data_IF_082315641824
#
_entry.id   IF_082315641824
#
_cell.length_a   1.000
_cell.length_b   1.000
_cell.length_c   1.000
_cell.angle_alpha   90.00
_cell.angle_beta   90.00
_cell.angle_gamma   90.00
#
_symmetry.space_group_name_H-M   'P 1'
#
loop_
_entity.id
_entity.type
_entity.pdbx_description
1 polymer ?
#
# COMPACT_ATOMS: atom_id res chain seq x y z
N UNK A 1 20.99 9.50 -42.75
CA UNK A 1 20.27 10.63 -42.28
C UNK A 1 19.45 10.64 -41.94
N UNK A 2 19.30 10.66 -40.15
CA UNK A 2 17.63 10.11 -39.55
C UNK A 2 17.58 11.78 -38.64
N UNK A 3 16.66 12.27 -39.20
CA UNK A 3 15.82 13.39 -38.73
C UNK A 3 15.71 13.27 -37.23
N UNK A 4 15.91 12.98 -36.10
CA UNK A 4 15.24 13.24 -34.73
C UNK A 4 14.43 13.90 -35.04
N UNK A 5 13.19 14.09 -34.08
CA UNK A 5 12.00 14.94 -34.26
C UNK A 5 12.37 15.77 -32.72
N UNK A 6 12.46 17.15 -32.81
CA UNK A 6 13.01 17.97 -32.01
C UNK A 6 12.00 17.87 -30.87
N UNK A 7 12.20 17.36 -29.45
CA UNK A 7 11.00 17.23 -28.44
C UNK A 7 11.64 18.29 -27.86
N UNK A 8 12.13 19.36 -28.16
CA UNK A 8 12.73 20.34 -26.96
C UNK A 8 10.94 21.17 -27.29
N UNK A 9 9.93 21.37 -28.32
CA UNK A 9 9.29 22.25 -28.22
C UNK A 9 8.18 21.18 -27.42
N UNK A 10 8.10 20.23 -27.50
CA UNK A 10 7.04 19.51 -26.58
C UNK A 10 6.62 20.27 -24.99
N UNK A 11 8.48 19.59 -24.67
CA UNK A 11 8.80 19.54 -23.15
C UNK A 11 8.72 21.39 -22.47
N UNK A 12 8.75 22.55 -23.56
CA UNK A 12 8.58 23.47 -23.58
C UNK A 12 6.66 24.00 -23.19
N UNK A 13 6.05 23.36 -24.30
CA UNK A 13 4.93 23.31 -23.51
C UNK A 13 4.13 22.40 -23.16
N UNK A 14 4.88 21.46 -21.87
CA UNK A 14 4.25 20.86 -20.53
C UNK A 14 4.61 21.41 -19.85
N UNK A 15 6.24 22.57 -19.82
CA UNK A 15 6.97 23.44 -18.58
C UNK A 15 5.58 24.38 -18.45
N UNK A 16 5.66 25.08 -19.72
CA UNK A 16 4.64 26.24 -19.55
C UNK A 16 3.31 25.78 -19.26
N UNK A 17 2.71 24.69 -19.63
CA UNK A 17 0.95 24.43 -19.55
C UNK A 17 1.41 24.17 -18.07
N UNK A 18 1.91 23.74 -17.26
CA UNK A 18 2.51 23.21 -15.83
C UNK A 18 2.34 24.73 -15.10
N UNK A 19 2.80 25.51 -15.27
CA UNK A 19 3.06 27.22 -14.75
C UNK A 19 1.74 27.72 -14.93
N UNK A 20 1.01 27.88 -16.42
CA UNK A 20 -0.23 28.42 -16.27
C UNK A 20 -1.25 28.07 -16.16
N UNK A 21 -1.32 26.32 -15.42
CA UNK A 21 -1.92 26.19 -14.45
C UNK A 21 -1.95 26.17 -13.25
N UNK A 22 -1.15 26.72 -12.42
CA UNK A 22 -0.35 27.01 -11.66
C UNK A 22 -0.53 28.61 -11.23
N UNK A 23 -0.53 29.00 -12.52
CA UNK A 23 -1.01 30.84 -12.17
C UNK A 23 -2.54 30.99 -12.33
N UNK A 24 -2.99 30.00 -13.15
CA UNK A 24 -4.68 29.97 -13.04
C UNK A 24 -5.44 29.03 -11.69
N UNK A 25 -4.98 28.54 -10.90
CA UNK A 25 -5.29 27.66 -10.04
C UNK A 25 -5.77 28.96 -8.71
N UNK A 26 -5.92 30.34 -8.90
CA UNK A 26 -6.22 30.76 -7.89
C UNK A 26 -7.23 32.00 -8.26
N UNK A 27 -7.87 32.07 -8.38
CA UNK A 27 -9.46 32.60 -9.21
C UNK A 27 -9.55 33.37 -7.74
N UNK A 28 -9.75 34.80 -7.80
CA UNK A 28 -10.29 35.56 -7.01
C UNK A 28 -12.08 35.96 -6.97
N UNK A 29 -12.63 35.05 -7.85
CA UNK A 29 -14.22 34.96 -7.89
C UNK A 29 -14.62 34.25 -6.33
N UNK A 30 -14.04 33.17 -6.11
CA UNK A 30 -14.57 32.51 -4.98
C UNK A 30 -15.42 33.24 -3.70
N UNK A 31 -14.85 34.94 -3.74
CA UNK A 31 -14.88 35.27 -2.41
C UNK A 31 -16.18 36.64 -2.88
N UNK A 32 -16.54 36.56 -3.62
CA UNK A 32 -17.44 37.46 -4.82
C UNK A 32 -18.61 37.40 -4.41
N UNK A 33 -19.37 35.93 -4.44
CA UNK A 33 -20.56 35.83 -3.55
C UNK A 33 -20.92 35.75 -2.52
N UNK A 34 -19.80 36.16 -1.60
CA UNK A 34 -19.99 36.72 -0.23
C UNK A 34 -20.27 37.88 0.05
N UNK A 35 -19.76 38.51 -0.80
CA UNK A 35 -20.28 40.29 -0.87
C UNK A 35 -20.91 40.84 -1.39
N UNK A 36 -21.68 40.34 -2.17
CA UNK A 36 -22.99 40.36 -2.72
C UNK A 36 -24.16 40.31 -2.06
N UNK A 37 -23.67 39.72 -0.82
CA UNK A 37 -25.06 39.63 0.04
C UNK A 37 -24.83 40.54 0.97
N UNK A 38 -23.51 41.71 1.57
CA UNK A 38 -23.03 42.46 2.10
C UNK A 38 -23.12 43.95 1.57
N UNK A 39 -23.69 44.19 0.33
CA UNK A 39 -23.89 45.29 -0.67
C UNK A 39 -25.20 45.63 -0.89
N UNK A 40 -26.22 44.61 -0.77
CA UNK A 40 -27.43 44.90 -0.42
C UNK A 40 -28.33 46.05 0.31
N UNK A 41 -27.12 45.95 1.35
CA UNK A 41 -27.72 46.97 2.76
C UNK A 41 -26.82 47.80 3.04
N UNK A 42 -25.80 48.88 2.47
CA UNK A 42 -25.72 49.96 2.79
C UNK A 42 -24.93 50.95 1.26
N UNK A 43 -25.94 51.67 0.75
CA UNK A 43 -25.17 52.64 0.10
C UNK A 43 -26.41 53.36 -0.60
N UNK A 44 -26.91 54.12 -0.06
CA UNK A 44 -28.45 55.22 -0.44
C UNK A 44 -28.86 56.44 0.65
N UNK A 45 -27.51 57.49 0.46
CA UNK A 45 -27.54 59.00 0.70
C UNK A 45 -28.08 59.21 2.20
N UNK A 46 -27.31 60.08 3.01
CA UNK A 46 -27.73 61.70 3.67
C UNK A 46 -27.87 62.62 2.47
N UNK A 47 -28.32 63.39 2.52
CA UNK A 47 -29.52 64.18 3.61
C UNK A 47 -30.57 64.88 3.57
N UNK A 48 -31.24 64.71 4.39
CA UNK A 48 -32.62 65.47 4.84
C UNK A 48 -32.90 66.14 6.15
N UNK A 49 -32.58 67.23 6.45
CA UNK A 49 -33.07 67.96 7.59
C UNK A 49 -35.03 67.67 8.24
N UNK A 50 -35.04 66.98 9.28
CA UNK A 50 -36.47 67.27 9.72
C UNK A 50 -36.40 65.79 10.92
N UNK A 51 -36.51 65.90 11.78
CA UNK A 51 -37.54 65.37 12.92
C UNK A 51 -37.28 64.57 13.56
N UNK A 52 -37.15 65.29 15.38
CA UNK A 52 -37.58 64.43 16.07
C UNK A 52 -36.75 63.03 16.65
N UNK A 53 -36.01 63.24 17.78
CA UNK A 53 -35.64 62.17 18.47
C UNK A 53 -37.60 61.85 18.94
N UNK A 54 -37.77 60.58 18.59
CA UNK A 54 -38.08 59.81 19.40
C UNK A 54 -37.85 59.22 20.31
N UNK A 55 -37.72 58.92 21.31
CA UNK A 55 -36.85 58.16 22.37
C UNK A 55 -38.36 57.42 22.59
N UNK A 56 -38.19 56.22 22.13
CA UNK A 56 -39.11 55.27 22.52
C UNK A 56 -39.13 54.95 23.74
N UNK A 57 -39.79 55.71 24.76
CA UNK A 57 -40.22 55.41 26.39
C UNK A 57 -40.15 53.83 26.57
N UNK A 58 -40.39 52.72 27.01
CA UNK A 58 -41.08 51.74 27.46
C UNK A 58 -42.26 51.70 27.51
N UNK A 59 -43.19 51.50 26.83
CA UNK A 59 -44.53 50.82 27.38
C UNK A 59 -44.73 49.56 28.21
N UNK A 60 -45.44 50.59 29.06
CA UNK A 60 -45.07 49.97 30.18
C UNK A 60 -46.17 48.28 29.92
N UNK A 61 -45.18 47.22 30.55
CA UNK A 61 -45.89 45.94 30.32
C UNK A 61 -47.03 45.64 31.27
N UNK A 62 -47.91 45.95 31.01
CA UNK A 62 -49.67 46.03 31.54
C UNK A 62 -50.63 45.09 30.68
N UNK A 63 -50.43 44.12 31.20
CA UNK A 63 -51.46 43.10 30.85
C UNK A 63 -50.54 41.36 30.39
N UNK A 64 -49.41 41.58 31.15
CA UNK A 64 -48.48 40.49 31.52
C UNK A 64 -49.15 39.57 33.00
N UNK A 65 -50.16 38.98 32.89
CA UNK A 65 -49.92 37.89 34.32
C UNK A 65 -48.78 37.81 34.97
N UNK A 66 -48.82 37.89 36.33
CA UNK A 66 -47.25 37.28 36.58
C UNK A 66 -47.73 35.89 37.18
N UNK A 67 -46.76 35.28 37.03
CA UNK A 67 -46.83 33.62 37.03
C UNK A 67 -47.40 33.05 37.93
N UNK A 68 -47.65 34.21 39.43
CA UNK A 68 -47.80 33.65 40.37
C UNK A 68 -49.89 33.94 40.41
N UNK A 69 -49.94 34.98 39.57
CA UNK A 69 -51.51 35.26 39.66
C UNK A 69 -52.00 34.12 38.45
N UNK A 70 -51.18 33.85 37.05
CA UNK A 70 -51.50 32.73 36.46
C UNK A 70 -51.72 31.28 37.19
N UNK A 71 -51.04 31.12 38.06
CA UNK A 71 -51.01 29.70 38.90
C UNK A 71 -52.32 29.94 39.69
N UNK A 72 -52.46 31.10 40.50
CA UNK A 72 -53.87 31.13 40.78
C UNK A 72 -55.02 31.08 39.81
N UNK A 73 -55.20 31.74 39.11
CA UNK A 73 -56.41 31.41 38.34
C UNK A 73 -56.55 30.04 37.35
N UNK A 74 -55.90 29.60 37.56
CA UNK A 74 -55.49 27.92 36.85
C UNK A 74 -55.88 27.34 38.10
N UNK A 75 -55.83 27.41 39.34
CA UNK A 75 -55.82 26.49 40.68
C UNK A 75 -54.50 25.74 41.27
N UNK A 76 -53.08 25.86 40.49
CA UNK A 76 -51.97 25.08 40.04
C UNK A 76 -51.33 25.92 41.13
N UNK A 77 -50.51 25.40 42.28
CA UNK A 77 -49.10 25.63 43.00
C UNK A 77 -48.30 26.50 42.13
N UNK A 78 -47.34 27.43 42.75
CA UNK A 78 -46.58 27.96 41.85
C UNK A 78 -45.75 27.69 41.79
N UNK A 79 -44.98 26.41 42.68
CA UNK A 79 -43.81 25.41 42.39
C UNK A 79 -44.16 24.50 41.08
N UNK A 80 -45.71 24.08 40.98
CA UNK A 80 -45.72 22.98 40.02
C UNK A 80 -46.01 23.62 38.73
N UNK A 81 -46.24 25.25 38.62
CA UNK A 81 -46.16 25.94 37.47
C UNK A 81 -44.75 26.02 37.00
N UNK A 82 -43.91 26.46 37.87
CA UNK A 82 -42.14 26.37 37.46
C UNK A 82 -41.71 25.05 37.07
N UNK A 83 -42.31 24.31 37.65
CA UNK A 83 -41.95 22.51 36.60
C UNK A 83 -42.40 22.39 35.67
N UNK A 84 -43.75 22.86 35.12
CA UNK A 84 -44.23 22.25 33.80
C UNK A 84 -43.35 23.32 33.01
N UNK A 85 -43.45 24.63 33.41
CA UNK A 85 -42.24 25.70 32.26
C UNK A 85 -41.05 24.51 32.09
N UNK A 86 -40.12 24.49 33.16
CA UNK A 86 -39.05 23.76 32.88
C UNK A 86 -39.19 22.63 31.99
N UNK A 87 -40.33 21.88 32.34
CA UNK A 87 -40.01 20.65 31.30
C UNK A 87 -40.66 21.22 29.82
N UNK A 88 -41.51 22.01 29.30
CA UNK A 88 -41.54 22.63 28.13
C UNK A 88 -40.42 23.33 28.09
N UNK A 89 -39.93 24.03 28.49
CA UNK A 89 -38.63 24.60 27.81
C UNK A 89 -37.35 23.36 27.76
N UNK A 90 -37.62 22.30 28.70
CA UNK A 90 -36.92 20.90 28.22
C UNK A 90 -36.98 20.14 26.81
N UNK A 91 -38.59 20.34 27.01
CA UNK A 91 -39.01 19.67 25.30
C UNK A 91 -38.95 20.74 24.17
N UNK A 92 -39.18 21.70 24.24
CA UNK A 92 -38.43 22.23 22.99
C UNK A 92 -37.48 22.01 23.20
N UNK A 93 -36.15 22.32 23.93
CA UNK A 93 -34.94 22.08 23.77
C UNK A 93 -34.04 20.79 22.97
N UNK A 94 -35.12 19.78 23.35
CA UNK A 94 -35.36 18.27 22.50
C UNK A 94 -35.11 18.10 21.55
N UNK A 95 -36.45 19.21 20.83
CA UNK A 95 -37.09 19.14 19.54
C UNK A 95 -36.37 20.05 18.81
N UNK A 96 -35.64 20.96 19.37
CA UNK A 96 -34.48 21.34 18.52
C UNK A 96 -33.58 20.42 17.80
N UNK A 97 -33.03 20.09 19.13
CA UNK A 97 -31.92 18.80 18.88
C UNK A 97 -32.24 17.97 17.93
N UNK A 98 -33.58 17.29 18.22
CA UNK A 98 -34.41 16.40 17.22
C UNK A 98 -33.80 16.87 15.92
N UNK A 99 -34.51 17.97 15.28
CA UNK A 99 -34.54 18.94 14.10
C UNK A 99 -32.69 18.95 13.43
N UNK A 100 -32.05 19.01 14.54
CA UNK A 100 -30.71 19.44 14.32
C UNK A 100 -30.22 17.85 13.71
N UNK A 101 -30.33 16.82 14.41
CA UNK A 101 -29.98 15.58 14.05
C UNK A 101 -30.69 15.03 12.59
N UNK A 102 -32.18 15.26 12.86
CA UNK A 102 -32.95 14.91 11.46
C UNK A 102 -32.35 15.33 10.07
N UNK A 103 -31.71 16.96 10.25
CA UNK A 103 -30.87 17.18 8.39
C UNK A 103 -29.34 16.64 9.12
N UNK A 104 -28.61 16.86 9.68
CA UNK A 104 -27.01 16.02 9.85
C UNK A 104 -27.00 14.83 9.52
N UNK A 105 -28.36 14.19 10.51
CA UNK A 105 -27.58 12.43 10.13
C UNK A 105 -27.75 12.00 8.91
N UNK A 106 -28.75 12.68 8.01
CA UNK A 106 -28.78 12.04 6.18
C UNK A 106 -27.43 12.40 5.61
N UNK A 107 -26.96 13.70 5.98
CA UNK A 107 -25.47 14.05 5.08
C UNK A 107 -24.31 13.53 5.91
N UNK A 108 -24.38 13.02 6.51
CA UNK A 108 -23.07 11.68 7.35
C UNK A 108 -23.59 10.58 6.66
N UNK A 109 -24.20 10.22 6.30
CA UNK A 109 -24.72 8.89 6.09
C UNK A 109 -24.35 9.27 4.52
N UNK A 110 -24.74 9.55 3.96
CA UNK A 110 -24.32 10.01 2.46
C UNK A 110 -23.09 10.47 2.26
N UNK A 111 -22.50 11.15 3.03
CA UNK A 111 -20.66 11.84 3.21
C UNK A 111 -19.81 10.08 3.71
N UNK A 112 -20.46 9.09 4.62
CA UNK A 112 -19.88 7.97 4.60
C UNK A 112 -20.11 6.49 3.57
N UNK A 113 -21.42 6.84 2.71
CA UNK A 113 -21.72 6.10 1.66
C UNK A 113 -20.53 6.37 0.22
N UNK A 114 -20.52 7.82 0.39
CA UNK A 114 -19.18 8.57 -0.59
C UNK A 114 -17.92 8.13 -0.23
N UNK A 115 -17.45 8.12 0.63
CA UNK A 115 -16.19 7.54 1.22
C UNK A 115 -16.16 5.93 0.84
N UNK A 116 -16.74 5.21 1.56
CA UNK A 116 -17.24 3.71 1.14
C UNK A 116 -16.30 3.35 -0.55
N UNK A 117 -17.32 3.86 -1.28
CA UNK A 117 -17.34 4.18 -2.94
C UNK A 117 -16.42 4.41 -3.02
N UNK A 118 -15.76 5.64 -2.48
CA UNK A 118 -14.10 6.10 -2.85
C UNK A 118 -13.11 4.92 -2.50
N UNK A 119 -13.32 4.49 -1.21
CA UNK A 119 -12.31 3.32 -0.92
C UNK A 119 -12.50 2.24 -1.83
N UNK A 120 -13.90 1.78 -2.17
CA UNK A 120 -13.56 0.43 -2.95
C UNK A 120 -12.96 0.56 -4.43
N UNK A 121 -13.38 2.09 -5.11
CA UNK A 121 -12.56 2.37 -6.53
C UNK A 121 -11.20 2.19 -6.35
N UNK A 122 -10.63 3.02 -5.11
CA UNK A 122 -9.26 2.86 -4.68
C UNK A 122 -8.63 1.20 -4.56
N UNK A 123 -9.18 0.52 -3.46
CA UNK A 123 -8.80 -0.95 -3.57
C UNK A 123 -8.92 -1.19 -5.21
N UNK A 124 -10.19 -1.28 -5.94
CA UNK A 124 -9.83 -1.93 -7.18
C UNK A 124 -8.89 -1.42 -7.63
N UNK A 125 -8.26 -0.24 -8.09
CA UNK A 125 -7.99 0.23 -8.64
C UNK A 125 -6.06 -0.52 -8.63
N UNK A 126 -5.90 -0.31 -7.17
CA UNK A 126 -4.52 -0.66 -6.52
C UNK A 126 -4.82 -2.31 -6.98
N UNK A 127 -5.73 -3.01 -6.79
CA UNK A 127 -6.05 -4.20 -7.67
C UNK A 127 -5.56 -4.50 -8.91
N UNK A 128 -6.05 -3.79 -9.69
CA UNK A 128 -5.82 -3.57 -11.36
C UNK A 128 -4.60 -3.45 -11.43
N UNK A 129 -3.73 -1.80 -10.79
CA UNK A 129 -2.31 -1.66 -11.11
C UNK A 129 -1.26 -3.23 -10.01
N UNK A 130 -1.92 -3.77 -9.36
CA UNK A 130 -0.95 -4.83 -8.95
C UNK A 130 -1.20 -6.16 -9.61
N UNK A 131 -1.98 -6.23 -10.45
CA UNK A 131 -2.37 -7.20 -11.45
C UNK A 131 -1.26 -6.83 -12.63
N UNK A 132 -1.34 -5.57 -13.09
CA UNK A 132 -0.45 -4.84 -14.19
C UNK A 132 1.38 -5.09 -13.98
N UNK A 133 1.49 -4.58 -12.61
CA UNK A 133 2.71 -4.42 -12.39
C UNK A 133 3.26 -6.21 -12.57
N UNK A 134 2.33 -7.12 -11.87
CA UNK A 134 2.90 -8.50 -11.65
C UNK A 134 2.73 -9.58 -13.41
N UNK A 135 1.71 -8.95 -14.43
CA UNK A 135 2.13 -9.00 -15.67
C UNK A 135 3.12 -8.28 -16.12
N UNK A 136 3.87 -7.53 -15.82
CA UNK A 136 4.66 -6.69 -16.67
C UNK A 136 6.01 -7.51 -15.95
N UNK A 137 5.81 -7.64 -14.75
CA UNK A 137 7.46 -8.75 -13.91
C UNK A 137 7.31 -10.13 -15.15
N UNK A 138 6.13 -10.48 -14.83
CA UNK A 138 6.40 -11.65 -15.78
C UNK A 138 6.76 -11.86 -17.01
N UNK A 139 6.73 -10.79 -17.92
CA UNK A 139 7.04 -10.53 -19.43
C UNK A 139 8.51 -10.41 -19.39
N UNK A 140 8.78 -9.52 -18.17
CA UNK A 140 10.31 -9.44 -18.09
C UNK A 140 11.39 -10.22 -17.77
N UNK A 141 10.87 -11.21 -17.09
CA UNK A 141 11.20 -12.55 -16.51
C UNK A 141 11.02 -13.65 -17.64
N UNK A 142 10.07 -13.70 -18.39
CA UNK A 142 10.11 -14.71 -19.42
C UNK A 142 11.19 -14.24 -20.76
N UNK A 143 11.62 -12.67 -20.62
CA UNK A 143 12.27 -11.60 -21.92
C UNK A 143 13.55 -12.23 -21.24
N UNK A 144 14.17 -12.37 -19.99
CA UNK A 144 15.49 -12.90 -19.76
C UNK A 144 15.33 -13.96 -19.48
N UNK A 145 14.55 -15.13 -19.32
CA UNK A 145 14.49 -16.58 -19.62
C UNK A 145 15.08 -17.08 -20.81
N UNK A 146 14.31 -16.07 -22.30
CA UNK A 146 14.29 -16.76 -23.33
C UNK A 146 16.01 -16.01 -23.90
N UNK A 147 16.67 -14.97 -23.18
CA UNK A 147 18.30 -14.46 -23.68
C UNK A 147 19.21 -15.23 -22.81
N UNK A 148 18.56 -15.71 -21.38
CA UNK A 148 19.42 -16.76 -20.31
C UNK A 148 19.74 -18.37 -21.54
N UNK A 149 18.83 -18.62 -22.10
CA UNK A 149 18.15 -19.73 -22.59
C UNK A 149 19.40 -19.93 -24.08
N UNK A 150 19.32 -18.53 -24.95
CA UNK A 150 19.88 -18.43 -26.31
C UNK A 150 21.55 -18.37 -25.64
N UNK A 151 21.71 -17.70 -24.54
CA UNK A 151 23.45 -17.59 -24.21
C UNK A 151 23.97 -18.92 -23.64
N UNK A 152 23.03 -19.75 -22.95
CA UNK A 152 23.06 -21.17 -22.29
C UNK A 152 23.71 -22.29 -23.37
N UNK A 153 22.93 -22.12 -24.29
CA UNK A 153 23.33 -22.91 -25.75
C UNK A 153 24.36 -23.18 -26.33
N UNK A 154 24.95 -21.58 -26.15
CA UNK A 154 26.20 -21.17 -27.11
C UNK A 154 27.27 -21.47 -26.42
N UNK A 155 28.67 -21.50 -27.22
CA UNK A 155 29.68 -21.67 -26.46
C UNK A 155 29.83 -20.99 -25.59
N UNK A 156 30.78 -21.27 -24.59
CA UNK A 156 31.10 -20.37 -23.23
C UNK A 156 32.39 -19.17 -23.62
N UNK A 157 32.75 -19.78 -24.95
CA UNK A 157 34.08 -18.38 -25.39
C UNK A 157 33.15 -17.38 -26.16
N UNK A 158 32.16 -18.18 -26.89
CA UNK A 158 31.44 -17.21 -28.06
C UNK A 158 30.88 -16.55 -27.01
N UNK A 159 30.02 -16.63 -26.02
CA UNK A 159 29.08 -16.00 -25.21
C UNK A 159 29.75 -15.04 -24.09
N UNK A 160 31.43 -15.30 -23.56
CA UNK A 160 32.02 -14.25 -23.39
C UNK A 160 32.49 -13.26 -23.96
N UNK A 161 32.44 -13.32 -25.04
CA UNK A 161 32.75 -12.33 -26.33
C UNK A 161 31.33 -11.42 -26.34
N UNK A 162 30.32 -11.58 -26.54
CA UNK A 162 29.00 -11.22 -26.79
C UNK A 162 29.11 -10.37 -25.66
N UNK A 163 29.18 -11.32 -24.24
CA UNK A 163 28.88 -10.69 -22.67
C UNK A 163 29.60 -9.15 -22.63
N UNK A 164 30.93 -9.66 -22.70
CA UNK A 164 31.55 -8.30 -22.77
C UNK A 164 31.54 -6.95 -23.55
N UNK A 165 30.42 -7.10 -24.39
CA UNK A 165 29.94 -5.64 -25.26
C UNK A 165 28.38 -5.29 -24.59
N UNK A 166 27.90 -6.21 -24.25
CA UNK A 166 26.65 -6.06 -23.99
C UNK A 166 26.54 -4.58 -22.33
N UNK A 167 25.22 -3.92 -22.76
CA UNK A 167 25.27 -3.07 -21.48
C UNK A 167 24.62 -3.30 -20.45
N UNK A 168 24.93 -2.68 -19.36
CA UNK A 168 24.25 -3.13 -17.83
C UNK A 168 23.50 -3.69 -17.71
N UNK A 169 22.15 -2.86 -18.63
CA UNK A 169 20.63 -3.06 -17.68
C UNK A 169 20.39 -4.03 -18.50
N UNK A 170 20.49 -5.16 -19.52
CA UNK A 170 20.27 -6.40 -20.26
C UNK A 170 21.43 -6.92 -19.54
N UNK A 171 22.97 -6.65 -19.67
CA UNK A 171 23.59 -7.84 -18.80
C UNK A 171 23.45 -8.18 -17.11
N UNK A 172 23.06 -7.24 -16.67
CA UNK A 172 22.81 -7.58 -14.91
C UNK A 172 21.64 -8.66 -15.19
N UNK A 173 20.82 -8.34 -15.35
CA UNK A 173 19.31 -9.01 -15.40
C UNK A 173 19.34 -10.64 -15.56
N UNK A 174 20.27 -10.81 -17.07
CA UNK A 174 20.65 -11.94 -17.56
C UNK A 174 21.79 -12.90 -17.19
N UNK A 175 22.51 -11.96 -16.32
CA UNK A 175 23.54 -13.07 -15.30
C UNK A 175 22.85 -13.29 -14.12
N UNK A 176 22.12 -12.67 -13.66
CA UNK A 176 21.70 -12.97 -12.44
C UNK A 176 20.07 -14.04 -12.59
N UNK A 177 19.67 -14.16 -13.74
CA UNK A 177 19.14 -15.14 -13.88
C UNK A 177 19.56 -16.31 -14.06
N UNK A 178 20.81 -16.02 -14.58
CA UNK A 178 21.37 -17.67 -15.37
C UNK A 178 21.92 -18.62 -13.99
N UNK A 179 21.91 -19.72 -14.26
CA UNK A 179 22.13 -20.97 -13.67
C UNK A 179 23.97 -20.78 -13.06
N UNK A 180 24.25 -20.72 -11.72
CA UNK A 180 25.50 -20.55 -11.46
C UNK A 180 26.89 -21.06 -12.64
N UNK A 181 26.42 -22.70 -12.26
CA UNK A 181 27.14 -23.42 -13.28
C UNK A 181 27.78 -22.57 -14.48
N UNK A 182 26.58 -22.15 -15.49
CA UNK A 182 26.63 -21.73 -16.24
C UNK A 182 27.46 -20.51 -16.84
N UNK A 183 27.07 -19.61 -15.88
CA UNK A 183 28.02 -17.94 -15.65
C UNK A 183 29.31 -18.24 -15.71
N UNK A 184 29.87 -19.39 -14.17
CA UNK A 184 31.02 -19.32 -14.12
C UNK A 184 32.02 -19.80 -14.97
N UNK A 185 31.32 -20.80 -15.76
CA UNK A 185 31.86 -21.75 -17.62
C UNK A 185 32.19 -20.40 -18.22
N UNK A 186 31.38 -19.07 -18.57
CA UNK A 186 31.18 -18.01 -19.61
C UNK A 186 32.33 -16.81 -19.11
N UNK A 187 32.19 -16.70 -17.09
CA UNK A 187 33.21 -16.01 -16.85
C UNK A 187 34.94 -16.70 -16.90
N UNK A 188 34.76 -17.96 -16.75
CA UNK A 188 35.90 -18.04 -17.20
C UNK A 188 36.78 -18.37 -18.33
N UNK A 189 35.78 -17.97 -19.55
CA UNK A 189 35.95 -17.41 -20.86
C UNK A 189 36.24 -16.05 -20.80
N UNK A 190 36.14 -14.70 -19.98
CA UNK A 190 36.12 -13.52 -20.19
C UNK A 190 37.41 -13.09 -19.92
N UNK A 191 37.62 -11.84 -20.07
CA UNK A 191 38.55 -10.94 -19.43
C UNK A 191 38.59 -10.77 -18.38
N UNK A 192 39.81 -11.27 -17.01
CA UNK A 192 40.00 -10.91 -15.58
C UNK A 192 39.34 -9.72 -14.84
N UNK A 193 39.61 -8.76 -15.83
CA UNK A 193 38.59 -7.23 -15.62
C UNK A 193 36.91 -6.88 -15.94
N UNK A 194 36.57 -7.18 -16.84
CA UNK A 194 35.49 -7.49 -17.52
C UNK A 194 34.70 -8.50 -16.67
N UNK A 195 35.40 -9.71 -15.87
CA UNK A 195 34.34 -10.93 -14.60
C UNK A 195 34.78 -9.81 -13.44
N UNK A 196 35.54 -9.21 -12.94
CA UNK A 196 35.60 -8.32 -11.95
C UNK A 196 34.37 -7.43 -11.87
N UNK A 197 34.44 -6.63 -12.62
CA UNK A 197 33.10 -5.88 -12.92
C UNK A 197 31.72 -5.95 -12.83
N UNK A 198 31.78 -7.13 -13.63
CA UNK A 198 30.53 -8.15 -13.66
C UNK A 198 30.04 -8.32 -12.32
N UNK A 199 31.23 -8.72 -11.13
CA UNK A 199 30.99 -9.25 -10.16
C UNK A 199 31.08 -8.13 -8.53
N UNK A 200 31.13 -7.06 -9.22
CA UNK A 200 30.85 -5.94 -8.51
C UNK A 200 29.81 -5.38 -8.47
N UNK A 201 28.95 -5.46 -9.91
CA UNK A 201 27.62 -4.54 -10.11
C UNK A 201 27.14 -5.38 -9.40
N UNK A 202 26.70 -7.05 -10.00
CA UNK A 202 25.85 -7.98 -9.20
C UNK A 202 25.66 -7.85 -7.68
N UNK A 203 26.56 -7.50 -7.10
CA UNK A 203 27.23 -7.15 -5.55
C UNK A 203 26.52 -6.35 -5.23
N UNK A 204 26.76 -5.23 -5.69
CA UNK A 204 25.43 -3.92 -5.60
C UNK A 204 24.64 -3.86 -5.63
N UNK A 205 24.09 -4.86 -6.99
CA UNK A 205 22.56 -4.60 -6.73
C UNK A 205 21.93 -5.77 -5.89
N UNK A 206 22.57 -6.76 -5.38
CA UNK A 206 21.76 -7.48 -4.57
C UNK A 206 22.14 -6.90 -3.31
N UNK A 207 23.17 -6.19 -2.58
CA UNK A 207 22.86 -5.07 -1.72
C UNK A 207 22.11 -4.40 -1.74
N UNK A 208 21.90 -3.50 -2.93
CA UNK A 208 20.90 -2.23 -2.93
C UNK A 208 19.25 -3.35 -2.57
N UNK A 209 18.79 -4.14 -2.87
CA UNK A 209 17.85 -5.32 -2.93
C UNK A 209 18.13 -5.49 -1.54
N UNK A 210 19.03 -6.07 -0.75
CA UNK A 210 18.63 -6.66 0.49
C UNK A 210 18.77 -5.54 1.77
N UNK A 211 19.19 -3.68 1.19
CA UNK A 211 18.65 -2.73 1.89
C UNK A 211 17.44 -2.52 1.59
N UNK A 212 16.64 -2.46 0.83
CA UNK A 212 15.52 -2.18 -0.11
C UNK A 212 14.27 -3.39 1.29
N UNK A 213 15.36 -4.45 0.74
CA UNK A 213 13.81 -5.44 1.42
C UNK A 213 14.06 -5.06 3.82
N UNK A 214 14.94 -4.89 3.49
CA UNK A 214 15.15 -4.49 5.12
C UNK A 214 14.27 -2.82 5.58
N UNK A 215 14.57 -2.12 4.46
CA UNK A 215 13.91 -0.88 4.75
C UNK A 215 12.37 -1.13 4.89
N UNK A 216 11.85 -2.19 4.04
CA UNK A 216 10.34 -2.10 3.94
C UNK A 216 10.36 -3.07 5.46
N UNK A 217 11.12 -3.92 5.54
CA UNK A 217 10.86 -4.70 6.98
C UNK A 217 11.05 -3.78 8.10
N UNK A 218 11.26 -2.80 7.96
CA UNK A 218 11.51 -1.62 9.23
C UNK A 218 9.90 -0.40 9.23
N UNK A 219 9.52 -0.48 7.90
CA UNK A 219 8.53 0.71 7.73
C UNK A 219 7.56 -0.34 7.53
N UNK A 220 6.93 -1.33 7.32
CA UNK A 220 6.02 -2.14 7.88
C UNK A 220 5.52 -1.69 9.12
N UNK A 221 4.30 -1.37 9.70
CA UNK A 221 3.28 -1.78 10.56
C UNK A 221 3.86 -3.10 11.03
N UNK A 222 4.28 -2.71 12.63
CA UNK A 222 4.57 -3.33 13.28
C UNK A 222 3.09 -4.48 13.85
N UNK A 223 2.67 -5.42 13.21
CA UNK A 223 1.62 -6.34 13.52
C UNK A 223 2.34 -7.00 14.38
N UNK A 224 1.72 -6.76 15.46
CA UNK A 224 2.62 -7.33 17.44
C UNK A 224 2.23 -8.64 17.04
N UNK A 225 3.93 -9.11 16.44
CA UNK A 225 3.99 -10.46 17.30
C UNK A 225 3.88 -10.29 18.37
N UNK A 226 3.52 -11.20 19.45
CA UNK A 226 3.79 -10.98 20.80
C UNK A 226 5.14 -11.09 21.05
N UNK A 227 5.57 -10.20 22.01
CA UNK A 227 6.78 -10.87 22.37
C UNK A 227 6.94 -12.30 23.03
N UNK A 228 7.82 -13.29 22.40
CA UNK A 228 9.01 -14.53 23.29
C UNK A 228 9.32 -13.95 24.33
N UNK A 229 9.00 -13.81 25.44
CA UNK A 229 10.00 -13.39 26.52
C UNK A 229 11.37 -14.43 26.52
N UNK A 230 12.66 -13.65 26.27
CA UNK A 230 13.92 -14.66 26.82
C UNK A 230 14.18 -14.75 28.20
N UNK A 231 13.61 -16.14 28.17
CA UNK A 231 13.50 -17.03 29.62
C UNK A 231 15.68 -16.46 30.05
N UNK A 232 14.92 -16.12 31.69
CA UNK A 232 16.47 -15.63 31.80
C UNK A 232 17.53 -16.95 31.78
N UNK A 233 18.17 -16.77 31.93
CA UNK A 233 19.76 -17.42 31.91
C UNK A 233 20.11 -17.08 33.19
N UNK A 234 20.46 -17.89 34.46
CA UNK A 234 21.04 -17.08 35.61
C UNK A 234 22.64 -16.83 34.99
N UNK A 235 23.62 -15.43 35.77
CA UNK A 235 24.63 -15.55 35.90
C UNK A 235 25.41 -16.08 36.31
N UNK A 236 26.69 -16.50 35.60
CA UNK A 236 27.87 -16.92 36.68
C UNK A 236 28.93 -16.18 35.45
N UNK A 237 29.58 -15.25 35.75
CA UNK A 237 31.16 -15.16 35.75
C UNK A 237 31.92 -15.56 36.66
N UNK A 238 33.00 -15.80 36.22
CA UNK A 238 33.88 -15.23 36.22
C UNK A 238 35.55 -15.22 35.11
N UNK A 239 35.72 -14.40 34.40
CA UNK A 239 37.50 -13.72 34.03
C UNK A 239 37.89 -14.53 33.53
N UNK A 240 38.49 -14.51 32.45
CA UNK A 240 39.82 -14.66 31.38
C UNK A 240 41.06 -14.49 32.14
N UNK A 241 41.80 -14.94 32.69
CA UNK A 241 43.35 -15.16 32.75
C UNK A 241 43.74 -15.31 31.47
N UNK A 242 44.66 -14.40 30.87
CA UNK A 242 45.49 -14.82 29.79
C UNK A 242 47.06 -15.30 30.40
N UNK A 243 47.16 -16.67 29.82
CA UNK A 243 48.46 -16.94 29.88
C UNK A 243 48.97 -17.92 28.88
N UNK A 244 49.77 -17.42 28.00
CA UNK A 244 50.93 -18.77 27.70
C UNK A 244 50.23 -19.78 26.97
N UNK A 245 51.38 -19.92 25.86
CA UNK A 245 51.27 -20.96 24.54
C UNK A 245 52.53 -22.01 25.07
N UNK A 246 52.94 -23.31 25.37
CA UNK A 246 53.33 -23.66 24.14
C UNK A 246 53.43 -24.45 22.93
N UNK A 247 53.90 -24.47 21.93
CA UNK A 247 54.79 -25.13 20.73
C UNK A 247 54.46 -26.27 20.76
N UNK A 248 54.71 -26.90 18.99
CA UNK A 248 54.05 -27.79 18.53
C UNK A 248 54.57 -29.15 18.32
N UNK A 249 54.34 -30.73 18.54
CA UNK A 249 54.93 -31.32 18.07
C UNK A 249 54.05 -32.45 16.95
N UNK A 250 54.47 -32.94 15.81
CA UNK A 250 54.61 -34.24 15.24
C UNK A 250 53.11 -34.97 14.28
N UNK A 251 53.34 -34.85 12.99
CA UNK A 251 53.21 -35.69 11.97
C UNK A 251 52.01 -36.14 11.75
N UNK A 252 51.31 -36.33 10.34
CA UNK A 252 50.25 -36.75 9.82
C UNK A 252 50.53 -38.47 9.72
N UNK A 253 49.36 -39.26 10.40
CA UNK A 253 48.87 -40.63 9.55
C UNK A 253 47.91 -40.06 8.83
N UNK A 254 47.76 -41.07 7.84
CA UNK A 254 47.52 -41.83 6.20
C UNK A 254 46.27 -42.39 6.10
N UNK A 255 44.95 -42.47 5.43
CA UNK A 255 43.98 -43.09 5.29
C UNK A 255 44.61 -44.49 4.80
N UNK A 256 43.62 -45.37 5.40
CA UNK A 256 43.93 -46.78 5.30
C UNK A 256 42.63 -47.10 4.34
N UNK A 257 43.27 -48.03 3.20
CA UNK A 257 42.28 -48.55 2.30
C UNK A 257 41.53 -49.86 2.38
N UNK A 258 40.69 -49.93 1.14
CA UNK A 258 39.99 -50.82 1.50
C UNK A 258 40.26 -52.33 0.93
N UNK A 259 39.28 -53.12 1.03
CA UNK A 259 39.66 -54.38 0.34
C UNK A 259 38.47 -54.83 -0.83
N UNK A 260 38.94 -54.96 -1.67
CA UNK A 260 37.85 -55.58 -2.95
C UNK A 260 37.78 -57.18 -2.72
N UNK A 261 36.89 -58.30 -3.28
CA UNK A 261 36.23 -58.11 -4.90
C UNK A 261 35.18 -59.34 -4.63
N UNK A 262 34.03 -59.42 -5.41
CA UNK A 262 34.59 -59.89 -6.66
C UNK A 262 33.31 -60.11 -7.45
N UNK A 263 33.30 -60.58 -8.96
CA UNK A 263 31.97 -59.85 -9.70
C UNK A 263 31.03 -61.15 -10.24
N UNK A 264 29.91 -60.99 -11.08
CA UNK A 264 29.24 -61.85 -11.86
C UNK A 264 28.21 -60.88 -12.36
N UNK A 265 28.73 -60.65 -13.88
CA UNK A 265 28.43 -60.95 -15.18
C UNK A 265 27.13 -61.33 -15.71
N UNK A 266 26.97 -60.75 -16.71
CA UNK A 266 26.04 -61.32 -17.85
C UNK A 266 24.23 -61.10 -17.96
N UNK A 267 24.32 -59.66 -18.91
CA UNK A 267 23.15 -59.44 -19.59
C UNK A 267 23.04 -60.42 -20.56
N UNK A 268 21.92 -60.63 -21.45
CA UNK A 268 20.64 -59.53 -22.03
C UNK A 268 19.41 -60.28 -22.10
N UNK A 269 18.50 -59.96 -23.10
CA UNK A 269 17.13 -60.09 -23.27
C UNK A 269 15.94 -60.58 -22.91
N UNK A 270 14.83 -60.12 -23.06
CA UNK A 270 14.12 -59.74 -24.82
C UNK A 270 12.84 -58.86 -24.06
N UNK A 271 11.81 -57.81 -24.18
CA UNK A 271 10.87 -57.12 -25.06
C UNK A 271 9.69 -58.06 -24.95
N UNK A 272 8.32 -57.01 -23.57
CA UNK A 272 7.36 -57.34 -24.42
C UNK A 272 6.38 -55.78 -23.85
N UNK A 273 5.81 -54.91 -24.60
CA UNK A 273 4.91 -54.22 -24.80
C UNK A 273 3.43 -54.73 -23.43
N UNK A 274 2.67 -53.87 -23.00
CA UNK A 274 2.40 -52.39 -23.51
C UNK A 274 1.54 -51.94 -22.15
N UNK A 275 1.28 -50.51 -21.92
CA UNK A 275 0.65 -49.75 -20.85
C UNK A 275 -1.59 -50.14 -20.35
N UNK A 276 -1.21 -50.13 -19.71
CA UNK A 276 -2.68 -50.34 -18.81
C UNK A 276 -2.99 -48.81 -17.83
N UNK A 277 -4.32 -48.28 -19.09
CA UNK A 277 -4.45 -46.93 -18.44
C UNK A 277 -5.75 -47.37 -17.17
N UNK A 278 -5.46 -46.98 -16.26
CA UNK A 278 -6.65 -47.41 -15.27
C UNK A 278 -7.90 -45.83 -14.98
N UNK A 279 -8.92 -46.64 -15.70
CA UNK A 279 -10.06 -45.81 -16.01
C UNK A 279 -10.99 -45.71 -14.14
N UNK A 280 -11.55 -44.70 -13.87
CA UNK A 280 -12.65 -44.30 -13.05
C UNK A 280 -13.85 -45.00 -13.28
N UNK A 281 -14.08 -45.82 -11.87
CA UNK A 281 -15.75 -46.34 -11.68
C UNK A 281 -16.52 -44.94 -11.60
N UNK A 282 -17.65 -44.90 -12.45
CA UNK A 282 -18.97 -44.25 -12.21
C UNK A 282 -19.61 -45.41 -12.16
N UNK A 283 -20.98 -44.93 -11.38
CA UNK A 283 -22.16 -45.50 -11.30
C UNK A 283 -22.95 -45.99 -9.91
N UNK A 284 -23.83 -45.24 -9.27
CA UNK A 284 -25.24 -45.68 -8.60
C UNK A 284 -25.90 -44.23 -7.84
N UNK A 285 -26.80 -44.20 -9.31
CA UNK A 285 -28.28 -43.73 -8.80
C UNK A 285 -28.57 -42.37 -8.27
N UNK A 286 -29.48 -41.96 -8.75
CA UNK A 286 -30.21 -40.81 -8.80
C UNK A 286 -31.24 -40.75 -7.44
N UNK A 287 -31.42 -39.72 -6.64
CA UNK A 287 -33.01 -38.86 -5.93
C UNK A 287 -33.05 -37.73 -6.25
N UNK A 288 -33.97 -37.29 -6.95
CA UNK A 288 -34.95 -36.11 -6.78
C UNK A 288 -35.63 -35.56 -5.51
N UNK A 289 -35.61 -34.03 -5.69
CA UNK A 289 -35.89 -32.87 -4.48
C UNK A 289 -37.55 -33.06 -4.04
N UNK A 290 -37.38 -32.84 -2.88
CA UNK A 290 -38.96 -32.49 -2.37
C UNK A 290 -38.59 -31.36 -1.96
N UNK A 291 -39.46 -29.95 -2.17
CA UNK A 291 -39.86 -29.25 -1.57
C UNK A 291 -40.71 -29.37 -0.62
N UNK A 292 -40.42 -28.33 0.76
CA UNK A 292 -41.85 -28.20 1.44
C UNK A 292 -41.58 -26.73 2.14
N UNK A 293 -42.36 -26.12 1.73
CA UNK A 293 -42.81 -24.73 2.47
C UNK A 293 -43.44 -24.75 3.54
N UNK A 294 -42.98 -24.40 4.83
CA UNK A 294 -43.94 -23.75 6.24
C UNK A 294 -42.91 -22.63 7.16
#
# INVERSE_FOLDING_TARGET
MSKLPRLLPLIAVAIGGVVAVRAAGVAPELFQGATAWAQEAVAGETPGEGGGKAEAKPAPAVCALTPEQLAQQAGISPAELRIIQSLSKRRDALDARDADFATTLPLMVAAEQKLDAKLQALEALKGEISALVGQVDEKEKAEADRLVAVYSAMRPKEAAAVFATLDDSVRLPVASAMRPRTLAAIMAQMQPAAARELTEKLAKRFQAQQYAARAAAASAPAETTPASTPAAQPAAAPTPARATQPTPARRPATPAARPAAQPAAKAPTTADAGPRPYAPAADDSPVAPRQSVQ
#
